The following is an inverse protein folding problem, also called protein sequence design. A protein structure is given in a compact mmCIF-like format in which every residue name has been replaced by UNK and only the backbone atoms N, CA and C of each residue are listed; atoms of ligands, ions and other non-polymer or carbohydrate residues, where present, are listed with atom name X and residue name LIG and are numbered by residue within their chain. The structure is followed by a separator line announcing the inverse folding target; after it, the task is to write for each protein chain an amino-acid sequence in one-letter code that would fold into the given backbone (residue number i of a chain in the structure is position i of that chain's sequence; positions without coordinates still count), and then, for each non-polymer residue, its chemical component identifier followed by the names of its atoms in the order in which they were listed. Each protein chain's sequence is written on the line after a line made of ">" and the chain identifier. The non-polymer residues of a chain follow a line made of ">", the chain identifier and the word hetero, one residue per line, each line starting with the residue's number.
data_IF_028981795236
#
_entry.id   IF_028981795236
#
_cell.length_a   1.000
_cell.length_b   1.000
_cell.length_c   1.000
_cell.angle_alpha   90.00
_cell.angle_beta   90.00
_cell.angle_gamma   90.00
#
_symmetry.space_group_name_H-M   'P 1'
#
loop_
_entity.id
_entity.type
_entity.pdbx_description
1 polymer ?
#
# COMPACT_ATOMS: atom_id res chain seq x y z
N UNK A 1 8.20 -3.34 8.83
CA UNK A 1 8.57 -3.10 7.86
C UNK A 1 7.36 -3.16 6.59
N UNK A 2 7.72 -1.95 5.08
CA UNK A 2 7.26 -1.91 4.55
C UNK A 2 7.78 -2.43 3.07
N UNK A 3 7.12 -3.20 2.08
CA UNK A 3 7.93 -3.26 0.85
C UNK A 3 6.95 -3.16 -0.29
N UNK A 4 7.00 -1.86 -1.23
CA UNK A 4 6.40 -1.81 -2.61
C UNK A 4 7.27 -2.31 -3.92
N UNK A 5 6.33 -3.28 -4.70
CA UNK A 5 6.24 -3.53 -5.72
C UNK A 5 5.90 -3.48 -6.48
N UNK A 6 6.10 -2.75 -7.73
CA UNK A 6 5.48 -2.69 -9.03
C UNK A 6 5.69 -3.85 -10.06
N UNK A 7 4.90 -4.28 -10.63
CA UNK A 7 5.01 -5.06 -11.72
C UNK A 7 4.24 -4.83 -12.87
N UNK A 8 4.22 -5.11 -14.11
CA UNK A 8 3.89 -4.40 -15.73
C UNK A 8 2.29 -3.71 -15.18
N UNK A 9 1.45 -4.85 -14.70
CA UNK A 9 0.15 -4.23 -14.23
C UNK A 9 -0.57 -4.41 -13.31
N UNK A 10 0.42 -4.41 -12.24
CA UNK A 10 -0.23 -4.44 -10.99
C UNK A 10 0.95 -4.06 -9.72
N UNK A 11 0.48 -3.95 -8.68
CA UNK A 11 1.13 -3.07 -7.49
C UNK A 11 0.92 -4.11 -6.06
N UNK A 12 1.98 -4.34 -5.91
CA UNK A 12 2.08 -5.41 -4.41
C UNK A 12 2.57 -4.69 -3.49
N UNK A 13 2.00 -4.58 -1.96
CA UNK A 13 2.22 -4.40 -0.83
C UNK A 13 2.67 -5.42 0.31
N UNK A 14 3.77 -5.30 0.90
CA UNK A 14 4.12 -6.23 1.64
C UNK A 14 3.96 -5.71 3.13
N UNK A 15 3.47 -5.83 4.18
CA UNK A 15 3.91 -5.36 5.64
C UNK A 15 3.88 -6.66 6.84
N UNK A 16 4.99 -6.34 7.09
CA UNK A 16 5.55 -7.44 8.38
C UNK A 16 5.59 -6.30 9.68
N UNK A 17 4.58 -6.54 10.03
CA UNK A 17 4.45 -5.47 11.68
C UNK A 17 5.40 -5.80 12.57
N UNK A 18 6.10 -5.14 13.34
CA UNK A 18 7.18 -4.93 13.86
C UNK A 18 8.68 -6.02 13.58
N UNK A 19 8.95 -6.45 14.58
CA UNK A 19 10.36 -7.56 14.29
C UNK A 19 9.63 -9.30 13.96
N UNK A 20 8.52 -9.37 14.27
CA UNK A 20 8.50 -11.04 14.04
C UNK A 20 6.59 -10.77 13.82
N UNK A 21 5.72 -9.72 13.27
CA UNK A 21 4.44 -10.25 13.00
C UNK A 21 4.63 -11.08 11.87
N UNK A 22 3.27 -11.49 11.50
CA UNK A 22 2.73 -12.29 10.40
C UNK A 22 3.01 -11.26 9.17
N UNK A 23 3.52 -11.29 8.01
CA UNK A 23 3.57 -11.28 6.99
C UNK A 23 2.00 -10.84 5.91
N UNK A 24 1.37 -9.71 6.32
CA UNK A 24 0.27 -9.06 5.52
C UNK A 24 0.33 -8.72 4.18
N UNK A 25 0.26 -9.48 3.13
CA UNK A 25 0.70 -8.58 1.64
C UNK A 25 -1.10 -8.18 1.14
N UNK A 26 -0.86 -7.24 -0.08
CA UNK A 26 -2.21 -6.85 -0.52
C UNK A 26 -1.90 -6.78 -2.06
N UNK A 27 -2.57 -7.00 -3.08
CA UNK A 27 -1.96 -6.92 -4.31
C UNK A 27 -3.18 -6.11 -4.88
N UNK A 28 -2.95 -5.35 -6.27
CA UNK A 28 -4.03 -4.57 -6.62
C UNK A 28 -3.15 -4.57 -8.21
N UNK A 29 -4.24 -4.49 -9.62
CA UNK A 29 -3.98 -4.42 -10.76
C UNK A 29 -4.16 -2.62 -10.78
N UNK A 30 -3.67 -2.11 -12.37
CA UNK A 30 -3.54 -0.95 -12.02
C UNK A 30 -4.96 0.02 -12.87
N UNK A 31 -6.17 -1.39 -13.25
CA UNK A 31 -7.32 -1.29 -13.51
C UNK A 31 -7.93 -0.72 -12.55
N UNK A 32 -8.26 -1.19 -10.89
CA UNK A 32 -8.29 -1.46 -10.35
C UNK A 32 -9.12 -0.11 -9.41
N UNK A 33 -8.27 0.99 -9.45
CA UNK A 33 -8.26 2.43 -9.07
C UNK A 33 -9.70 3.40 -10.30
N UNK A 34 -9.87 3.87 -10.06
CA UNK A 34 -10.87 4.66 -11.43
C UNK A 34 -9.59 5.70 -11.82
N UNK A 35 -9.61 6.09 -13.18
CA UNK A 35 -8.45 6.45 -14.40
C UNK A 35 -8.15 7.81 -13.37
N UNK A 36 -8.68 8.52 -12.95
CA UNK A 36 -8.56 9.88 -12.53
C UNK A 36 -7.35 9.44 -11.21
N UNK A 37 -8.08 8.41 -10.25
CA UNK A 37 -6.98 8.33 -9.24
C UNK A 37 -5.48 7.65 -9.73
N UNK A 38 -5.57 6.75 -10.25
CA UNK A 38 -4.63 6.05 -11.22
C UNK A 38 -3.56 7.24 -11.32
N UNK A 39 -4.18 7.85 -12.69
CA UNK A 39 -3.16 8.89 -12.94
C UNK A 39 -2.39 9.58 -12.08
N UNK A 40 -3.05 10.28 -10.84
CA UNK A 40 -2.56 11.33 -9.68
C UNK A 40 -1.64 10.21 -8.58
N UNK A 41 -1.90 8.29 -8.58
CA UNK A 41 -0.95 7.78 -7.94
C UNK A 41 0.05 7.58 -8.79
N UNK A 42 0.44 7.83 -10.21
CA UNK A 42 1.39 7.62 -11.16
C UNK A 42 2.38 9.00 -10.86
N UNK A 43 1.48 9.81 -10.69
CA UNK A 43 2.46 10.93 -10.68
C UNK A 43 3.40 11.08 -9.27
N UNK A 44 3.12 10.47 -8.53
CA UNK A 44 3.98 10.05 -7.20
C UNK A 44 4.86 9.74 -7.15
N UNK A 45 6.25 9.61 -6.63
CA UNK A 45 7.62 9.44 -7.13
C UNK A 45 7.75 7.99 -6.63
N UNK A 46 6.84 7.37 -5.24
CA UNK A 46 6.94 6.35 -4.38
C UNK A 46 6.06 5.41 -5.49
N UNK A 47 5.59 5.86 -6.58
CA UNK A 47 5.30 4.86 -7.27
C UNK A 47 5.40 4.39 -8.88
N UNK A 48 6.39 5.54 -8.72
CA UNK A 48 7.42 5.68 -9.92
C UNK A 48 8.57 4.63 -9.94
N UNK A 49 8.93 4.09 -8.76
CA UNK A 49 10.13 3.60 -8.66
C UNK A 49 10.17 2.48 -9.52
N UNK A 50 10.81 1.81 -9.69
CA UNK A 50 10.92 0.66 -10.95
C UNK A 50 12.26 -0.46 -9.63
N UNK A 51 12.49 -0.08 -8.88
CA UNK A 51 12.84 -1.01 -7.69
C UNK A 51 12.34 -1.51 -6.38
N UNK A 52 12.45 -2.26 -6.02
CA UNK A 52 11.53 -2.71 -4.84
C UNK A 52 11.76 -1.46 -3.81
N UNK A 53 10.69 -0.70 -3.40
CA UNK A 53 11.16 0.36 -1.85
C UNK A 53 10.78 -0.35 -0.58
N UNK A 54 11.83 -0.05 0.19
CA UNK A 54 11.20 -0.77 1.55
C UNK A 54 11.94 0.14 2.44
N UNK A 55 10.54 0.46 3.23
CA UNK A 55 10.60 1.44 4.66
C UNK A 55 10.53 0.90 5.85
N UNK A 56 11.66 1.20 6.40
CA UNK A 56 11.30 1.43 8.15
C UNK A 56 10.20 1.97 9.01
N UNK A 57 9.32 1.52 9.34
CA UNK A 57 8.18 2.07 10.06
C UNK A 57 8.06 2.43 11.84
N UNK A 58 8.11 3.70 12.25
CA UNK A 58 7.22 4.22 13.28
C UNK A 58 6.46 3.03 14.02
N UNK A 59 6.31 2.56 14.85
CA UNK A 59 4.93 2.31 15.75
C UNK A 59 3.68 2.43 15.50
N UNK A 60 3.91 3.75 15.47
CA UNK A 60 2.63 4.66 14.77
C UNK A 60 2.38 4.64 13.35
N UNK A 61 2.85 4.68 12.14
CA UNK A 61 3.06 4.11 11.15
C UNK A 61 2.58 2.55 10.94
N UNK A 62 3.13 1.46 11.48
CA UNK A 62 2.98 0.32 11.18
C UNK A 62 1.99 -0.07 11.94
N UNK A 63 1.63 0.54 13.13
CA UNK A 63 -0.28 0.28 13.26
C UNK A 63 -1.57 0.56 12.21
N UNK A 64 -1.30 2.05 11.91
CA UNK A 64 -1.63 2.80 10.61
C UNK A 64 -1.65 1.82 9.40
N UNK A 65 -1.02 1.43 9.07
CA UNK A 65 -0.65 0.48 7.86
C UNK A 65 -1.19 -0.96 7.98
N UNK A 66 -1.26 -1.46 8.99
CA UNK A 66 -1.95 -2.87 9.78
C UNK A 66 -3.51 -2.91 9.70
N UNK A 67 -3.65 -1.66 10.10
CA UNK A 67 -5.15 -1.22 10.21
C UNK A 67 -6.00 -1.24 8.92
N UNK A 68 -5.04 -0.39 8.16
CA UNK A 68 -6.10 -0.19 6.39
C UNK A 68 -6.19 -1.30 5.92
N UNK A 69 -5.02 -1.97 6.08
CA UNK A 69 -4.34 -3.62 5.40
C UNK A 69 -5.74 -4.43 6.11
N UNK A 70 -5.74 -4.73 7.14
CA UNK A 70 -7.13 -5.35 7.48
C UNK A 70 -8.36 -4.84 7.56
N UNK A 71 -8.75 -3.24 6.77
CA UNK A 71 -10.01 -3.31 6.42
C UNK A 71 -9.89 -3.67 5.04
N UNK A 72 -9.01 -3.62 4.26
CA UNK A 72 -9.00 -4.13 2.75
C UNK A 72 -9.55 -5.47 2.85
N UNK A 73 -8.68 -6.38 3.50
CA UNK A 73 -8.88 -7.82 3.72
C UNK A 73 -10.10 -7.87 3.82
N UNK A 74 -11.24 -7.37 4.84
CA UNK A 74 -12.20 -7.75 5.70
C UNK A 74 -13.20 -7.37 4.45
N UNK A 75 -13.32 -6.35 3.84
CA UNK A 75 -13.78 -6.19 2.46
C UNK A 75 -13.50 -6.91 1.01
N UNK A 76 -12.69 -7.63 1.09
CA UNK A 76 -12.45 -8.51 -0.46
C UNK A 76 -13.05 -9.56 -0.04
N UNK A 77 -13.80 -10.46 1.23
CA UNK A 77 -14.27 -11.44 1.73
C UNK A 77 -15.92 -11.21 2.39
N UNK A 78 -16.14 -9.93 2.25
CA UNK A 78 -17.84 -9.43 2.66
C UNK A 78 -18.52 -9.83 2.57
N UNK A 79 -18.87 -10.05 1.09
CA UNK A 79 -20.20 -10.00 0.07
C UNK A 79 -20.62 -8.97 0.47
N UNK A 80 -20.46 -7.78 1.10
CA UNK A 80 -21.67 -6.61 0.55
C UNK A 80 -21.21 -5.85 -0.28
N UNK A 81 -22.37 -5.52 -0.26
CA UNK A 81 -22.96 -4.64 -1.81
C UNK A 81 -21.65 -3.37 -2.25
N UNK A 82 -21.19 -3.03 -1.23
CA UNK A 82 -20.66 -1.47 -1.33
C UNK A 82 -18.91 -1.90 -1.01
N UNK A 83 -18.61 -3.64 -1.15
CA UNK A 83 -17.48 -3.51 -0.56
C UNK A 83 -16.32 -3.38 -1.82
N UNK A 84 -16.47 -3.34 -2.86
CA UNK A 84 -15.71 -2.81 -4.05
C UNK A 84 -15.33 -1.01 -3.74
N UNK A 85 -16.04 -0.54 -3.35
CA UNK A 85 -16.22 0.52 -3.37
C UNK A 85 -15.36 1.23 -1.89
N UNK A 86 -15.63 0.19 -0.94
CA UNK A 86 -14.95 0.66 0.29
C UNK A 86 -13.19 -0.10 -0.01
N UNK A 87 -13.03 -0.87 -0.89
CA UNK A 87 -11.69 -1.52 -0.90
C UNK A 87 -10.84 -0.44 -2.17
N UNK A 88 -11.65 0.22 -2.79
CA UNK A 88 -11.33 1.61 -3.82
C UNK A 88 -10.67 2.68 -1.97
N UNK A 89 -11.75 3.06 -1.58
CA UNK A 89 -11.47 3.73 -0.33
C UNK A 89 -10.14 3.51 0.34
N UNK A 90 -10.32 2.69 0.91
CA UNK A 90 -9.32 2.51 1.55
C UNK A 90 -7.84 1.61 0.90
N UNK A 91 -7.95 1.67 -0.51
CA UNK A 91 -6.49 1.37 -0.89
C UNK A 91 -6.06 2.97 -1.08
N UNK A 92 -6.83 4.05 -1.62
CA UNK A 92 -6.81 5.61 -1.81
C UNK A 92 -5.94 6.14 -0.35
N UNK A 93 -6.70 5.36 1.06
CA UNK A 93 -6.16 5.51 2.19
C UNK A 93 -4.82 5.38 2.28
N UNK A 94 -4.15 3.93 1.91
CA UNK A 94 -3.30 2.99 2.48
C UNK A 94 -2.06 4.25 1.01
N UNK A 95 -2.45 4.16 0.15
CA UNK A 95 -1.67 5.13 -1.17
C UNK A 95 -1.47 6.43 -0.38
N UNK A 96 -2.32 7.10 0.36
CA UNK A 96 -1.93 8.61 1.01
C UNK A 96 -0.76 8.31 2.46
N UNK A 97 -1.18 7.13 3.08
CA UNK A 97 0.02 6.64 4.37
C UNK A 97 1.29 6.57 3.53
N UNK A 98 1.50 5.68 2.60
CA UNK A 98 2.81 5.67 2.11
C UNK A 98 3.43 6.86 1.77
N UNK A 99 2.55 7.25 0.76
CA UNK A 99 3.20 9.14 0.73
C UNK A 99 3.81 9.75 1.56
N UNK A 100 3.00 9.83 2.84
CA UNK A 100 3.30 10.50 3.86
C UNK A 100 4.85 10.32 4.79
N UNK A 101 4.76 8.39 4.39
CA UNK A 101 5.43 8.16 4.54
C UNK A 101 7.06 8.18 4.41
N UNK A 102 7.10 8.48 3.01
CA UNK A 102 7.83 8.55 1.71
C UNK A 102 8.28 9.89 2.03
N UNK A 103 7.69 10.92 2.13
CA UNK A 103 7.96 12.09 2.33
C UNK A 103 8.52 12.45 3.91
N UNK A 104 8.11 11.18 4.67
CA UNK A 104 9.02 11.70 6.02
C UNK A 104 10.30 11.42 6.20
N UNK A 105 11.36 11.17 5.13
CA UNK A 105 12.64 10.61 5.25
C UNK A 105 12.98 9.55 5.68
N UNK A 106 12.11 8.44 6.46
CA UNK A 106 12.65 7.30 6.85
C UNK A 106 12.85 6.23 6.63
N UNK A 107 14.61 6.65 5.58
CA UNK A 107 15.33 5.45 4.71
C UNK A 107 14.13 4.30 4.04
N UNK A 108 14.29 5.07 2.77
CA UNK A 108 13.70 4.02 1.79
C UNK A 108 15.03 3.27 1.35
N UNK A 109 15.33 2.12 1.81
CA UNK A 109 16.68 1.30 0.47
C UNK A 109 16.07 0.71 -0.65
N UNK A 110 16.47 1.01 -1.43
CA UNK A 110 16.51 0.54 -2.50
C UNK A 110 17.16 -0.70 -2.68
N UNK A 111 16.73 -2.26 -2.66
CA UNK A 111 17.60 -3.17 -2.94
C UNK A 111 17.70 -3.51 -4.30
N UNK A 112 18.83 -3.05 -4.50
CA UNK A 112 20.06 -3.37 -5.98
C UNK A 112 19.73 -5.20 -6.31
#
# INVERSE_FOLDING_TARGET
>A
MLTLRRKKDRYAIDHIPGKYGPRVAYSFSRDFLPESVLLHMLSLDVFKETEDTIYLLTEKQDKAILNVLKKLHREQNSGYIFSEHLQKTYLVELIHLITKIHHSGLLARSSA
#
